data_IF_620678493680
#
_entry.id   IF_620678493680
#
_cell.length_a   1.000
_cell.length_b   1.000
_cell.length_c   1.000
_cell.angle_alpha   90.00
_cell.angle_beta   90.00
_cell.angle_gamma   90.00
#
_symmetry.space_group_name_H-M   'P 1'
#
loop_
_entity.id
_entity.type
_entity.pdbx_description
1 polymer ?
#
# COMPACT_ATOMS: atom_id res chain seq x y z
N UNK A 1 -28.93 -19.81 21.37
CA UNK A 1 -27.94 -18.79 20.73
C UNK A 1 -27.11 -18.11 22.14
N UNK A 2 -25.97 -17.75 22.04
CA UNK A 2 -25.87 -17.49 23.46
C UNK A 2 -25.90 -15.97 23.89
N UNK A 3 -25.97 -15.09 22.80
CA UNK A 3 -26.20 -13.30 22.64
C UNK A 3 -27.58 -12.91 22.47
N UNK A 4 -28.86 -14.13 22.49
CA UNK A 4 -29.94 -14.01 22.25
C UNK A 4 -30.53 -13.84 23.57
N UNK A 5 -31.07 -13.26 24.26
CA UNK A 5 -32.00 -13.05 25.77
C UNK A 5 -33.17 -13.50 25.42
N UNK A 6 -33.60 -14.44 24.14
CA UNK A 6 -34.94 -14.88 24.33
C UNK A 6 -34.78 -16.66 24.38
N UNK A 7 -35.97 -16.98 25.95
CA UNK A 7 -35.96 -18.60 25.70
C UNK A 7 -36.99 -18.90 24.98
N UNK A 8 -37.44 -19.92 24.57
CA UNK A 8 -38.20 -20.57 23.94
C UNK A 8 -39.44 -20.15 23.74
N UNK A 9 -39.95 -19.65 25.33
CA UNK A 9 -41.29 -19.20 26.07
C UNK A 9 -41.78 -18.09 25.68
N UNK A 10 -40.50 -17.25 25.62
CA UNK A 10 -40.93 -15.88 24.86
C UNK A 10 -40.59 -15.98 23.50
N UNK A 11 -40.24 -16.85 22.44
CA UNK A 11 -40.97 -17.23 21.43
C UNK A 11 -41.55 -17.64 20.91
N UNK A 12 -42.22 -18.78 21.64
CA UNK A 12 -43.88 -19.02 21.67
C UNK A 12 -44.66 -18.11 22.15
N UNK A 13 -44.80 -17.15 22.97
CA UNK A 13 -45.46 -15.84 23.16
C UNK A 13 -44.98 -15.15 22.02
N UNK A 14 -43.86 -14.79 21.60
CA UNK A 14 -44.16 -13.98 20.18
C UNK A 14 -45.13 -14.53 18.88
N UNK A 15 -44.73 -15.74 18.67
CA UNK A 15 -45.53 -16.80 17.71
C UNK A 15 -46.65 -16.46 18.25
N UNK A 16 -47.45 -16.80 19.06
CA UNK A 16 -49.12 -16.80 19.00
C UNK A 16 -49.17 -15.40 19.08
N UNK A 17 -48.49 -14.01 19.90
CA UNK A 17 -49.02 -12.67 19.62
C UNK A 17 -49.19 -12.14 18.07
N UNK A 18 -48.62 -13.01 17.13
CA UNK A 18 -48.55 -12.84 15.66
C UNK A 18 -49.55 -13.72 15.35
N UNK A 19 -50.23 -14.59 15.55
CA UNK A 19 -50.83 -15.60 14.90
C UNK A 19 -50.60 -17.01 14.20
N UNK A 20 -49.11 -17.14 14.62
CA UNK A 20 -48.71 -18.24 14.14
C UNK A 20 -47.93 -19.28 14.94
N UNK A 21 -47.70 -20.92 14.93
CA UNK A 21 -48.08 -21.68 15.41
C UNK A 21 -45.90 -21.83 15.56
N UNK A 22 -45.10 -21.30 14.96
CA UNK A 22 -44.18 -21.75 14.92
C UNK A 22 -43.09 -20.66 13.80
N UNK A 23 -41.63 -20.17 14.30
CA UNK A 23 -41.08 -19.18 13.42
C UNK A 23 -40.97 -19.76 11.84
N UNK A 24 -41.08 -20.83 11.22
CA UNK A 24 -40.79 -21.00 10.18
C UNK A 24 -42.16 -20.92 9.20
N UNK A 25 -43.52 -20.61 9.93
CA UNK A 25 -44.45 -19.69 9.02
C UNK A 25 -44.61 -18.56 9.22
N UNK A 26 -43.21 -17.74 9.37
CA UNK A 26 -42.98 -16.06 9.11
C UNK A 26 -42.15 -16.65 7.64
N UNK A 27 -41.73 -17.73 7.32
CA UNK A 27 -41.54 -18.20 6.06
C UNK A 27 -42.34 -18.55 4.63
N UNK A 28 -43.67 -18.62 4.75
CA UNK A 28 -44.97 -19.42 4.09
C UNK A 28 -44.42 -18.88 2.73
N UNK A 29 -44.27 -17.42 2.44
CA UNK A 29 -43.73 -16.77 1.12
C UNK A 29 -42.66 -17.35 0.58
N UNK A 30 -41.69 -18.25 1.53
CA UNK A 30 -40.45 -18.41 0.50
C UNK A 30 -41.05 -20.18 0.01
N UNK A 31 -40.81 -20.35 -1.36
CA UNK A 31 -40.76 -21.87 -2.11
C UNK A 31 -40.16 -23.23 -0.74
N UNK A 32 -41.18 -23.95 -0.90
CA UNK A 32 -40.64 -25.11 0.16
C UNK A 32 -39.16 -25.84 0.24
N UNK A 33 -38.72 -25.51 -0.97
CA UNK A 33 -37.26 -25.94 -1.93
C UNK A 33 -35.92 -25.03 -1.86
N UNK A 34 -36.70 -24.39 -1.46
CA UNK A 34 -35.54 -22.98 -1.11
C UNK A 34 -35.45 -22.60 0.34
N UNK A 35 -36.33 -23.63 1.41
CA UNK A 35 -36.61 -22.75 2.98
C UNK A 35 -35.28 -24.19 3.62
N UNK A 36 -34.36 -23.66 4.55
CA UNK A 36 -33.55 -24.22 5.05
C UNK A 36 -32.48 -25.24 3.79
N UNK A 37 -31.71 -24.31 3.07
CA UNK A 37 -30.91 -24.89 2.41
C UNK A 37 -29.76 -26.19 2.84
N UNK A 38 -29.75 -26.73 2.97
CA UNK A 38 -28.58 -28.02 3.24
C UNK A 38 -26.93 -27.28 3.20
N UNK A 39 -26.38 -26.62 3.99
CA UNK A 39 -25.12 -26.32 4.05
C UNK A 39 -23.97 -27.31 4.34
N UNK A 40 -24.24 -28.30 3.39
CA UNK A 40 -23.01 -30.20 3.32
C UNK A 40 -21.48 -29.64 3.77
N UNK A 41 -20.96 -28.07 3.06
CA UNK A 41 -19.69 -28.02 2.89
C UNK A 41 -19.27 -27.12 4.10
N UNK A 42 -19.86 -26.49 5.26
CA UNK A 42 -19.84 -26.06 6.33
C UNK A 42 -19.50 -27.02 7.65
N UNK A 43 -18.57 -26.93 7.94
CA UNK A 43 -18.36 -27.53 9.66
C UNK A 43 -19.67 -26.97 10.34
N UNK A 44 -19.74 -28.22 11.25
CA UNK A 44 -20.71 -27.56 12.45
C UNK A 44 -20.25 -26.95 13.50
N UNK A 45 -21.00 -26.48 14.06
CA UNK A 45 -20.23 -25.44 15.75
C UNK A 45 -19.56 -25.93 16.12
N UNK A 46 -18.38 -25.37 16.90
CA UNK A 46 -17.28 -25.83 17.32
C UNK A 46 -17.19 -24.93 18.66
N UNK A 47 -16.52 -25.65 19.65
CA UNK A 47 -16.17 -25.08 20.68
C UNK A 47 -14.84 -23.67 20.65
N UNK A 48 -14.37 -22.43 21.75
CA UNK A 48 -13.61 -21.83 21.80
C UNK A 48 -12.00 -22.49 22.16
N UNK A 49 -12.17 -23.87 22.91
CA UNK A 49 -10.85 -24.19 22.80
C UNK A 49 -10.29 -25.17 21.55
N UNK A 50 -11.62 -25.53 20.28
CA UNK A 50 -11.26 -26.41 19.44
C UNK A 50 -11.26 -25.64 18.13
N UNK A 51 -11.34 -24.47 18.50
CA UNK A 51 -11.54 -23.36 17.45
C UNK A 51 -9.86 -22.63 17.56
N UNK A 52 -9.65 -22.34 18.85
CA UNK A 52 -8.48 -21.76 19.12
C UNK A 52 -7.15 -23.46 18.39
N UNK A 53 -7.47 -24.18 19.16
CA UNK A 53 -6.65 -25.26 18.75
C UNK A 53 -6.34 -25.60 17.17
N UNK A 54 -7.62 -25.18 16.42
CA UNK A 54 -7.88 -25.64 14.83
C UNK A 54 -6.79 -24.41 14.23
N UNK A 55 -7.09 -23.26 14.91
CA UNK A 55 -6.35 -21.95 14.33
C UNK A 55 -4.63 -21.74 14.47
N UNK A 56 -4.59 -22.57 15.87
CA UNK A 56 -3.44 -22.24 16.05
C UNK A 56 -2.49 -23.47 15.74
N UNK A 57 -3.11 -24.74 15.15
CA UNK A 57 -2.36 -25.73 14.17
C UNK A 57 -2.22 -25.05 12.58
N UNK A 58 -2.72 -24.07 12.41
CA UNK A 58 -2.75 -23.76 10.73
C UNK A 58 -1.86 -22.39 11.26
N UNK A 59 -2.20 -21.74 12.10
CA UNK A 59 -0.90 -20.56 11.91
C UNK A 59 0.46 -21.18 12.16
N UNK A 60 1.17 -22.18 12.85
CA UNK A 60 2.39 -22.85 13.02
C UNK A 60 2.80 -23.25 11.24
N UNK A 61 1.79 -23.45 10.45
CA UNK A 61 1.91 -23.92 8.98
C UNK A 61 2.69 -22.78 8.39
N UNK A 62 3.05 -21.44 9.17
CA UNK A 62 3.32 -19.94 8.41
C UNK A 62 4.87 -20.26 8.80
N UNK A 63 5.30 -19.24 8.12
CA UNK A 63 6.69 -18.33 8.32
C UNK A 63 6.54 -17.01 8.49
N UNK A 64 6.33 -16.86 9.80
CA UNK A 64 6.42 -15.36 10.10
C UNK A 64 7.42 -14.62 9.73
N UNK A 65 7.31 -13.28 9.32
CA UNK A 65 8.64 -12.61 9.11
C UNK A 65 9.78 -12.07 10.03
N UNK A 66 8.97 -12.30 11.22
CA UNK A 66 9.81 -11.85 12.39
C UNK A 66 10.01 -12.42 12.93
N UNK A 67 10.10 -14.36 12.88
CA UNK A 67 10.95 -15.19 13.73
C UNK A 67 12.40 -15.77 12.53
N UNK A 68 11.96 -15.25 11.17
CA UNK A 68 13.12 -15.59 10.16
C UNK A 68 14.09 -14.86 9.52
N UNK A 69 15.18 -14.90 8.77
CA UNK A 69 15.62 -14.22 8.24
C UNK A 69 14.79 -13.67 6.87
N UNK A 70 14.76 -12.49 6.70
CA UNK A 70 13.39 -11.75 5.72
C UNK A 70 14.11 -10.67 5.02
N UNK A 71 14.26 -10.97 3.71
CA UNK A 71 14.39 -10.07 2.77
C UNK A 71 13.65 -9.64 1.49
N UNK A 72 12.42 -10.49 1.77
CA UNK A 72 11.16 -10.07 0.90
C UNK A 72 10.87 -8.22 0.93
N UNK A 73 10.55 -7.81 -0.01
CA UNK A 73 10.35 -6.15 -0.08
C UNK A 73 9.07 -6.32 -1.21
N UNK A 74 9.03 -5.76 -2.29
CA UNK A 74 8.83 -5.79 -4.11
C UNK A 74 6.99 -4.88 -3.72
N UNK A 75 7.45 -4.09 -2.76
CA UNK A 75 6.40 -2.96 -2.31
C UNK A 75 5.53 -3.13 -0.72
N UNK A 76 6.32 -4.27 -0.26
CA UNK A 76 5.99 -4.22 0.94
C UNK A 76 6.99 -4.76 2.05
N UNK A 77 7.53 -3.87 3.12
CA UNK A 77 8.63 -3.90 3.67
C UNK A 77 8.29 -4.29 5.25
N UNK A 78 9.47 -5.17 5.81
CA UNK A 78 9.49 -5.69 7.42
C UNK A 78 9.96 -4.31 7.90
N UNK A 79 9.40 -3.66 8.88
CA UNK A 79 10.29 -2.65 9.55
C UNK A 79 9.71 -3.03 11.04
N UNK A 80 10.34 -2.28 12.03
CA UNK A 80 10.38 -1.99 13.38
C UNK A 80 9.32 -1.04 13.98
N UNK A 81 8.55 -0.95 14.40
CA UNK A 81 7.17 -0.93 14.52
C UNK A 81 7.22 -0.59 16.05
N UNK A 82 7.36 0.50 16.94
CA UNK A 82 7.57 0.47 18.51
C UNK A 82 6.77 0.21 19.22
N UNK A 83 6.47 -0.29 20.25
CA UNK A 83 5.32 -1.13 21.28
C UNK A 83 4.60 0.06 21.33
N UNK A 84 4.76 1.25 21.68
CA UNK A 84 4.15 2.27 22.06
C UNK A 84 3.16 3.07 21.19
N UNK A 85 3.53 2.31 19.44
CA UNK A 85 2.50 2.80 18.52
C UNK A 85 1.51 1.76 18.62
N UNK A 86 1.58 0.68 18.97
CA UNK A 86 0.30 -0.96 19.45
C UNK A 86 -0.26 -0.77 20.35
N UNK A 87 0.50 0.10 21.51
CA UNK A 87 -0.13 0.03 22.69
C UNK A 87 -1.70 1.63 22.39
N UNK A 88 -0.95 2.55 21.73
CA UNK A 88 -1.22 3.52 21.67
C UNK A 88 -2.80 3.79 20.48
N UNK A 89 -2.60 2.91 19.72
CA UNK A 89 -4.15 2.45 18.58
C UNK A 89 -4.89 1.85 19.23
N UNK A 90 -4.56 0.99 20.56
CA UNK A 90 -5.31 -0.02 20.99
C UNK A 90 -6.28 0.72 22.27
N UNK A 91 -6.08 2.44 22.34
CA UNK A 91 -6.68 3.14 23.24
C UNK A 91 -8.45 3.09 22.66
N UNK A 92 -9.45 2.93 23.23
CA UNK A 92 -10.74 2.93 23.15
C UNK A 92 -11.38 4.21 22.17
N UNK A 93 -10.27 4.90 22.91
CA UNK A 93 -10.92 6.75 21.80
C UNK A 93 -10.69 6.93 20.75
N UNK A 94 -9.55 5.67 20.14
CA UNK A 94 -9.04 5.92 18.38
C UNK A 94 -9.79 4.31 17.87
N UNK A 95 -9.82 3.44 19.03
CA UNK A 95 -9.95 1.90 18.43
C UNK A 95 -11.66 1.99 17.79
N UNK A 96 -12.54 2.57 18.67
CA UNK A 96 -13.97 2.99 17.84
C UNK A 96 -14.13 4.22 17.41
N UNK A 97 -13.08 4.67 17.20
CA UNK A 97 -13.50 6.06 16.22
C UNK A 97 -13.64 5.61 14.79
N UNK A 98 -14.88 6.32 14.53
CA UNK A 98 -15.31 6.25 12.88
C UNK A 98 -15.24 7.50 12.00
N UNK A 99 -15.69 7.77 11.24
CA UNK A 99 -15.65 9.02 10.45
C UNK A 99 -16.01 10.11 11.02
N UNK A 100 -14.74 10.78 11.46
CA UNK A 100 -15.51 12.28 12.86
C UNK A 100 -16.35 13.49 11.70
N UNK A 101 -17.77 13.19 11.06
CA UNK A 101 -18.16 14.01 10.72
C UNK A 101 -18.90 14.94 11.39
N UNK A 102 -19.02 14.80 12.62
CA UNK A 102 -19.43 16.13 13.54
C UNK A 102 -18.21 16.28 13.97
N UNK A 103 -17.82 17.50 13.98
CA UNK A 103 -16.31 18.27 14.45
C UNK A 103 -16.53 18.65 16.09
N UNK A 104 -17.81 19.34 16.43
CA UNK A 104 -17.87 19.19 18.44
C UNK A 104 -17.65 17.92 18.81
N UNK A 105 -17.33 16.89 18.69
CA UNK A 105 -16.98 15.85 19.22
C UNK A 105 -16.13 14.72 18.80
N UNK A 106 -15.65 15.44 18.03
CA UNK A 106 -14.52 14.82 17.53
C UNK A 106 -13.18 14.94 16.81
N UNK A 107 -12.78 16.40 17.40
CA UNK A 107 -11.44 17.20 17.41
C UNK A 107 -10.47 16.76 17.61
N UNK A 108 -10.11 15.49 18.62
CA UNK A 108 -9.59 14.82 18.43
C UNK A 108 -8.75 13.49 17.56
N UNK A 109 -9.77 13.46 17.08
CA UNK A 109 -9.70 12.26 15.26
C UNK A 109 -9.21 13.40 14.61
N UNK A 110 -9.73 14.76 14.21
CA UNK A 110 -9.63 15.38 13.25
C UNK A 110 -8.18 16.17 13.45
N UNK A 111 -7.43 16.59 14.66
CA UNK A 111 -6.42 16.76 15.10
C UNK A 111 -5.41 16.13 14.40
N UNK A 112 -5.54 14.90 14.91
CA UNK A 112 -3.99 13.44 14.35
C UNK A 112 -4.08 13.64 12.85
N UNK A 113 -5.60 13.33 12.37
CA UNK A 113 -5.51 13.62 10.41
C UNK A 113 -4.97 14.67 10.06
N UNK A 114 -5.26 16.30 10.53
CA UNK A 114 -4.21 17.14 9.96
C UNK A 114 -3.01 17.00 10.32
N UNK A 115 -2.58 16.48 11.54
CA UNK A 115 -1.03 16.34 11.76
C UNK A 115 -0.41 15.43 10.84
N UNK A 116 -1.32 13.91 10.59
CA UNK A 116 -0.72 13.11 8.96
C UNK A 116 -0.60 13.83 8.04
N UNK A 117 -1.94 14.87 7.60
CA UNK A 117 -1.72 15.03 6.41
C UNK A 117 -0.42 15.80 6.52
N UNK A 118 -0.26 16.97 7.68
CA UNK A 118 1.07 17.47 7.40
C UNK A 118 1.91 17.15 7.14
N UNK A 119 2.33 15.94 7.84
CA UNK A 119 3.59 15.00 8.01
C UNK A 119 3.92 14.40 6.32
N UNK A 120 2.88 13.77 5.95
CA UNK A 120 2.98 13.63 4.63
C UNK A 120 3.37 14.03 3.72
N UNK A 121 3.16 15.27 3.34
CA UNK A 121 2.73 16.56 3.17
C UNK A 121 4.44 16.97 2.98
N UNK A 122 5.04 17.35 4.11
CA UNK A 122 6.35 17.32 4.19
C UNK A 122 7.16 16.30 4.00
N UNK A 123 6.82 15.12 3.70
CA UNK A 123 7.80 13.81 3.78
C UNK A 123 8.06 14.02 1.99
N UNK A 124 6.55 14.19 1.17
CA UNK A 124 6.84 14.35 -0.08
C UNK A 124 7.32 15.13 -0.80
N UNK A 125 7.53 16.50 0.26
CA UNK A 125 8.09 17.69 -0.22
C UNK A 125 7.11 18.29 -0.77
N UNK A 126 5.50 18.33 -0.90
CA UNK A 126 4.32 18.88 -1.29
C UNK A 126 3.40 19.53 -0.79
N UNK A 127 2.34 20.12 -1.60
CA UNK A 127 1.88 21.45 -0.38
C UNK A 127 0.85 20.70 0.19
N UNK A 128 0.10 19.85 0.04
CA UNK A 128 -1.32 19.15 0.22
C UNK A 128 -1.17 17.85 -0.15
N UNK A 129 -1.49 17.25 1.42
CA UNK A 129 -1.89 15.61 1.05
C UNK A 129 -3.59 15.54 2.39
N UNK A 130 -4.37 14.47 1.82
CA UNK A 130 -5.20 14.52 2.24
C UNK A 130 -5.45 13.15 3.23
N UNK A 131 -6.62 13.18 3.98
CA UNK A 131 -6.57 11.89 5.34
C UNK A 131 -6.32 10.68 5.01
N UNK A 132 -5.72 10.25 4.14
CA UNK A 132 -5.24 8.80 3.66
C UNK A 132 -6.18 8.42 2.41
N UNK A 133 -5.48 7.39 1.83
CA UNK A 133 -6.16 6.67 0.80
C UNK A 133 -6.23 4.84 1.62
N UNK A 134 -6.88 4.24 0.54
CA UNK A 134 -6.73 2.76 1.61
C UNK A 134 -5.22 1.88 1.10
N UNK A 135 -4.66 1.86 -0.18
CA UNK A 135 -3.30 1.56 -0.20
C UNK A 135 -2.99 2.77 -1.10
N UNK A 136 -1.25 2.23 -1.65
CA UNK A 136 -0.47 2.91 -2.99
C UNK A 136 -1.02 2.58 -4.43
N UNK A 137 -1.67 1.15 -4.07
CA UNK A 137 -2.16 1.52 -5.63
C UNK A 137 -3.25 1.89 -6.06
N UNK A 138 -3.99 2.15 -4.92
CA UNK A 138 -5.34 2.76 -5.51
C UNK A 138 -5.18 4.11 -5.04
N UNK A 139 -4.41 4.56 -4.26
CA UNK A 139 -3.87 6.01 -4.41
C UNK A 139 -3.22 5.99 -5.69
N UNK A 140 -2.50 5.74 -6.18
CA UNK A 140 -1.85 5.93 -7.58
C UNK A 140 -2.91 5.93 -8.71
N UNK A 141 -4.07 4.66 -8.70
CA UNK A 141 -4.71 4.40 -9.77
C UNK A 141 -6.13 5.88 -9.80
N UNK A 142 -6.12 6.65 -8.83
CA UNK A 142 -6.82 7.88 -8.22
C UNK A 142 -6.08 9.41 -8.69
N UNK A 143 -4.44 9.01 -8.30
CA UNK A 143 -3.98 9.92 -8.67
C UNK A 143 -4.37 10.10 -10.85
N UNK A 144 -4.07 9.20 -11.31
CA UNK A 144 -4.07 9.10 -12.68
C UNK A 144 -5.24 9.37 -13.06
N UNK A 145 -6.43 8.75 -12.40
CA UNK A 145 -8.01 9.43 -12.50
C UNK A 145 -8.37 11.14 -12.49
N UNK A 146 -7.48 11.48 -11.32
CA UNK A 146 -7.60 12.64 -10.88
C UNK A 146 -6.67 14.01 -12.18
N UNK A 147 -5.29 13.49 -12.84
CA UNK A 147 -4.64 13.79 -13.63
C UNK A 147 -5.74 14.29 -14.96
N UNK A 148 -6.67 13.24 -15.32
CA UNK A 148 -7.53 13.03 -16.59
C UNK A 148 -8.63 14.34 -15.97
N UNK A 149 -8.85 14.64 -15.55
CA UNK A 149 -9.89 15.39 -14.51
C UNK A 149 -9.39 16.71 -14.71
N UNK A 150 -8.14 16.77 -14.50
CA UNK A 150 -7.38 18.58 -14.32
C UNK A 150 -7.68 18.29 -16.30
N UNK A 151 -6.92 17.84 -16.62
CA UNK A 151 -6.81 17.71 -18.37
C UNK A 151 -7.87 17.31 -19.35
N UNK A 152 -9.06 17.86 -18.92
CA UNK A 152 -10.29 17.39 -19.19
C UNK A 152 -10.52 16.72 -20.65
N UNK A 153 -9.30 17.53 -21.82
CA UNK A 153 -9.47 17.13 -23.14
C UNK A 153 -8.30 16.36 -23.46
N UNK A 154 -7.67 15.68 -22.43
CA UNK A 154 -6.48 14.38 -22.56
C UNK A 154 -7.26 13.10 -22.11
N UNK A 155 -6.91 12.44 -22.26
CA UNK A 155 -7.47 11.10 -22.14
C UNK A 155 -5.68 9.59 -22.19
N UNK A 156 -4.71 10.17 -22.04
CA UNK A 156 -3.84 9.40 -22.29
C UNK A 156 -3.12 9.47 -21.50
N UNK A 157 -3.03 8.54 -20.43
CA UNK A 157 -1.35 8.22 -19.69
C UNK A 157 -0.02 7.74 -19.98
N UNK A 158 0.70 7.85 -19.64
CA UNK A 158 1.71 7.45 -19.79
C UNK A 158 2.13 6.54 -18.85
N UNK A 159 2.55 5.08 -18.73
CA UNK A 159 2.88 4.28 -17.42
C UNK A 159 4.10 3.97 -17.49
N UNK A 160 5.28 4.11 -16.37
CA UNK A 160 6.36 3.85 -16.74
C UNK A 160 6.79 2.15 -16.70
N UNK A 161 7.19 1.41 -17.43
CA UNK A 161 7.95 -0.14 -17.21
C UNK A 161 8.39 -0.36 -16.12
N UNK A 162 8.91 -0.31 -15.28
CA UNK A 162 9.46 -0.09 -13.62
C UNK A 162 8.65 0.43 -12.75
N UNK A 163 6.80 0.35 -13.11
CA UNK A 163 5.81 0.30 -12.20
C UNK A 163 5.83 -0.52 -11.96
N UNK A 164 5.45 -0.55 -10.40
CA UNK A 164 4.76 -1.96 -10.07
C UNK A 164 3.48 -2.43 -10.64
N UNK A 165 4.06 -3.79 -11.08
CA UNK A 165 2.45 -4.59 -11.95
C UNK A 165 1.28 -4.38 -11.04
N UNK A 166 1.51 -4.68 -9.69
CA UNK A 166 0.10 -4.82 -9.23
C UNK A 166 -0.81 -3.31 -8.87
N UNK A 167 0.30 -1.89 -9.29
CA UNK A 167 -0.38 -0.94 -8.88
C UNK A 167 -0.60 -0.56 -10.41
N UNK A 168 -0.08 -0.64 -11.62
CA UNK A 168 -0.49 -0.57 -12.71
C UNK A 168 -2.04 -1.91 -13.17
N UNK A 169 -1.96 -3.42 -12.90
CA UNK A 169 -3.30 -3.58 -12.66
C UNK A 169 -4.12 -2.88 -11.96
N UNK A 170 -4.25 -1.80 -10.76
CA UNK A 170 -5.34 -1.41 -10.53
C UNK A 170 -5.64 -0.12 -11.51
N UNK A 171 -4.43 0.57 -11.82
CA UNK A 171 -4.94 1.52 -13.07
C UNK A 171 -5.26 1.08 -14.05
N UNK A 172 -5.25 -0.07 -14.50
CA UNK A 172 -5.77 -0.40 -16.21
C UNK A 172 -7.64 -0.92 -15.38
N UNK A 173 -7.57 -1.62 -14.27
CA UNK A 173 -9.03 -2.01 -13.61
C UNK A 173 -9.72 -0.94 -13.41
N UNK A 174 -9.11 0.16 -13.38
CA UNK A 174 -10.36 1.36 -13.02
C UNK A 174 -10.29 2.30 -13.99
N UNK A 175 -9.74 2.12 -14.94
CA UNK A 175 -9.57 3.33 -16.52
C UNK A 175 -10.42 2.16 -17.35
N UNK A 176 -10.98 1.20 -17.31
CA UNK A 176 -10.89 0.19 -18.31
C UNK A 176 -12.32 0.40 -18.99
N UNK A 177 -13.22 1.25 -18.24
CA UNK A 177 -14.63 1.67 -18.99
C UNK A 177 -14.95 2.63 -19.15
N UNK A 178 -13.60 3.49 -18.87
CA UNK A 178 -13.68 5.46 -19.08
C UNK A 178 -13.17 5.57 -19.93
N UNK A 179 -12.90 5.13 -21.30
CA UNK A 179 -12.42 5.30 -22.52
C UNK A 179 -10.72 6.30 -22.44
N UNK A 180 -10.03 6.11 -21.40
CA UNK A 180 -8.77 6.19 -21.09
C UNK A 180 -7.42 5.37 -21.70
N UNK A 181 -6.13 6.08 -22.50
CA UNK A 181 -5.49 5.55 -23.39
C UNK A 181 -4.26 4.99 -22.16
N UNK A 182 -3.94 3.81 -21.74
CA UNK A 182 -3.33 4.04 -21.21
C UNK A 182 -1.61 3.19 -21.95
N UNK A 183 -0.91 4.13 -22.14
CA UNK A 183 0.70 3.62 -22.70
C UNK A 183 1.31 2.94 -21.75
N UNK A 184 1.14 1.52 -21.90
CA UNK A 184 2.55 1.00 -20.83
C UNK A 184 3.79 0.81 -21.31
N UNK A 185 5.20 1.00 -20.76
CA UNK A 185 6.55 0.59 -21.23
C UNK A 185 6.68 -0.88 -20.34
N UNK A 186 7.67 -1.31 -21.13
CA UNK A 186 8.20 -2.50 -21.09
C UNK A 186 9.12 -3.01 -20.39
N UNK A 187 8.94 -3.71 -18.87
CA UNK A 187 9.90 -3.59 -17.65
C UNK A 187 11.11 -3.56 -18.03
N UNK A 188 12.14 -2.80 -17.63
CA UNK A 188 13.83 -2.74 -17.88
C UNK A 188 14.91 -2.82 -16.50
N UNK A 189 14.81 -4.07 -15.79
CA UNK A 189 15.23 -4.61 -14.87
C UNK A 189 16.69 -4.27 -14.91
N UNK A 190 17.27 -4.06 -15.91
CA UNK A 190 19.36 -3.68 -16.14
C UNK A 190 19.53 -2.29 -16.21
N UNK A 191 18.37 -1.26 -17.03
CA UNK A 191 18.43 0.09 -17.32
C UNK A 191 17.78 1.06 -17.12
N UNK A 192 17.74 1.57 -15.95
CA UNK A 192 15.89 2.52 -15.47
C UNK A 192 16.44 3.81 -16.87
N UNK A 193 17.46 3.68 -17.28
CA UNK A 193 17.91 4.90 -18.49
C UNK A 193 16.88 4.93 -19.71
N UNK A 194 16.77 3.57 -20.18
CA UNK A 194 16.23 3.30 -21.32
C UNK A 194 14.54 2.98 -21.14
N UNK A 195 14.26 2.79 -19.61
CA UNK A 195 12.48 3.04 -19.19
C UNK A 195 11.82 4.35 -19.44
N UNK A 196 13.17 5.14 -18.86
CA UNK A 196 12.93 6.67 -18.93
C UNK A 196 13.01 7.46 -20.41
N UNK A 197 13.72 6.69 -21.05
CA UNK A 197 13.76 7.68 -22.55
C UNK A 197 12.55 6.81 -23.42
N UNK A 198 12.13 5.92 -23.09
CA UNK A 198 11.18 5.48 -23.56
C UNK A 198 9.83 5.98 -23.01
N UNK A 199 9.54 6.47 -21.42
CA UNK A 199 8.30 7.16 -20.89
C UNK A 199 8.95 8.64 -21.44
N UNK A 200 9.76 9.34 -21.87
CA UNK A 200 9.95 10.78 -22.51
C UNK A 200 9.41 10.42 -23.93
N UNK A 201 9.85 9.59 -24.58
CA UNK A 201 9.10 9.50 -25.92
C UNK A 201 8.03 9.30 -26.19
N UNK A 202 6.93 8.48 -25.23
CA UNK A 202 5.52 8.46 -25.40
C UNK A 202 5.08 9.91 -25.35
N UNK A 203 5.60 10.64 -24.00
CA UNK A 203 4.48 12.39 -24.20
C UNK A 203 4.51 13.04 -25.82
N UNK A 204 2.92 13.47 -25.29
CA UNK A 204 2.50 14.55 -26.82
C UNK A 204 1.34 15.12 -26.26
N UNK A 205 0.81 15.52 -26.93
CA UNK A 205 -0.46 16.93 -26.72
C UNK A 205 -1.33 16.27 -25.99
N UNK A 206 -1.71 14.89 -26.41
CA UNK A 206 -2.56 13.93 -25.97
C UNK A 206 -2.67 13.58 -24.16
N UNK A 207 -0.82 13.51 -23.92
CA UNK A 207 -0.97 12.73 -22.34
C UNK A 207 -1.53 14.02 -21.50
N UNK A 208 -2.37 13.43 -20.41
CA UNK A 208 -2.76 13.61 -19.34
C UNK A 208 -1.36 13.66 -18.15
N UNK A 209 -1.04 12.64 -18.20
CA UNK A 209 0.02 12.26 -17.18
C UNK A 209 1.40 11.31 -17.62
N UNK A 210 2.05 11.58 -16.48
CA UNK A 210 2.91 10.87 -16.79
C UNK A 210 3.04 9.98 -15.46
N UNK A 211 3.39 8.21 -14.93
CA UNK A 211 3.52 7.65 -13.82
C UNK A 211 4.59 6.88 -14.14
N UNK A 212 5.57 7.39 -12.62
CA UNK A 212 6.79 7.08 -12.83
C UNK A 212 6.61 6.38 -11.11
N UNK A 213 7.81 5.43 -10.87
CA UNK A 213 7.95 4.88 -9.53
C UNK A 213 9.28 5.43 -8.63
N UNK A 214 9.17 5.79 -7.76
CA UNK A 214 11.05 6.06 -7.17
C UNK A 214 11.01 5.36 -5.59
N UNK A 215 11.64 4.86 -4.84
CA UNK A 215 12.70 3.67 -6.36
C UNK A 215 11.83 3.45 -6.95
N UNK A 216 12.10 2.42 -8.00
CA UNK A 216 11.37 1.92 -9.16
C UNK A 216 10.90 0.37 -8.67
N UNK A 217 10.06 -0.29 -9.49
CA UNK A 217 9.65 -2.00 -8.38
C UNK A 217 11.47 -2.56 -9.13
N UNK A 218 12.39 -2.10 -9.08
CA UNK A 218 13.55 -3.10 -9.27
C UNK A 218 14.74 -2.64 -8.11
N UNK A 219 14.26 -1.40 -7.49
CA UNK A 219 15.29 -0.74 -6.69
C UNK A 219 15.74 0.17 -7.26
N UNK A 220 15.45 0.76 -8.33
CA UNK A 220 16.72 2.05 -8.97
C UNK A 220 15.99 3.18 -8.54
N UNK A 221 16.98 3.83 -8.38
CA UNK A 221 17.06 5.58 -8.27
C UNK A 221 17.14 6.29 -9.16
N UNK A 222 16.02 6.90 -9.61
CA UNK A 222 16.37 7.53 -11.24
C UNK A 222 15.95 9.41 -10.68
N UNK A 223 16.88 10.07 -11.40
CA UNK A 223 16.28 11.56 -11.06
C UNK A 223 15.56 11.77 -12.17
N UNK A 224 14.12 12.49 -12.27
CA UNK A 224 12.83 12.30 -12.52
C UNK A 224 12.82 14.10 -12.98
N UNK A 225 13.85 15.10 -12.67
CA UNK A 225 13.80 16.20 -12.97
C UNK A 225 13.69 16.76 -14.38
N UNK A 226 14.32 16.10 -15.26
CA UNK A 226 14.23 16.04 -16.70
C UNK A 226 12.44 15.38 -17.27
N UNK A 227 12.34 14.69 -17.25
CA UNK A 227 11.03 13.71 -17.06
C UNK A 227 9.96 15.17 -16.40
N UNK A 228 9.83 15.63 -15.81
CA UNK A 228 8.88 16.48 -14.98
C UNK A 228 9.06 17.78 -16.28
N UNK A 229 10.13 19.01 -16.56
CA UNK A 229 10.67 19.45 -17.38
C UNK A 229 9.54 18.72 -19.03
N UNK A 230 10.04 17.57 -19.74
CA UNK A 230 9.28 17.05 -20.58
C UNK A 230 7.88 17.21 -21.00
N UNK A 231 7.09 16.65 -19.39
CA UNK A 231 5.64 16.79 -18.98
C UNK A 231 5.09 17.53 -19.41
N UNK A 232 5.58 18.61 -18.18
CA UNK A 232 5.51 20.22 -18.42
C UNK A 232 5.15 21.01 -19.72
N UNK A 233 6.39 21.05 -20.56
CA UNK A 233 6.61 21.38 -21.80
C UNK A 233 5.67 21.43 -22.21
N UNK A 234 4.73 19.64 -22.65
CA UNK A 234 3.69 18.99 -23.31
C UNK A 234 2.39 19.18 -22.39
N UNK A 235 2.30 19.92 -21.39
CA UNK A 235 1.32 20.43 -20.68
C UNK A 235 0.57 19.07 -19.69
N UNK A 236 1.45 17.95 -19.78
CA UNK A 236 1.22 17.25 -18.92
C UNK A 236 1.83 16.97 -17.20
N UNK A 237 1.13 16.10 -16.57
CA UNK A 237 1.20 16.23 -15.00
C UNK A 237 2.21 15.15 -14.98
N UNK A 238 3.31 14.98 -13.88
CA UNK A 238 4.25 13.99 -13.27
C UNK A 238 3.48 13.65 -12.54
N UNK A 239 3.08 12.32 -12.21
CA UNK A 239 3.25 11.66 -11.07
C UNK A 239 3.86 10.80 -10.39
N UNK A 240 4.29 10.56 -9.10
CA UNK A 240 5.30 9.99 -8.77
C UNK A 240 4.69 8.97 -7.88
N UNK A 241 5.09 7.57 -7.32
CA UNK A 241 4.91 6.52 -6.93
C UNK A 241 5.77 6.16 -5.94
N UNK A 242 5.40 6.11 -4.91
CA UNK A 242 6.75 5.95 -3.62
C UNK A 242 6.03 4.58 -2.82
N UNK A 243 6.72 3.51 -3.03
CA UNK A 243 6.55 2.35 -2.17
C UNK A 243 6.77 1.92 -0.76
N UNK A 244 7.85 2.60 -0.56
CA UNK A 244 9.05 2.84 0.00
C UNK A 244 9.10 3.74 0.97
N UNK A 245 8.41 4.56 2.21
CA UNK A 245 8.63 6.46 1.96
C UNK A 245 9.84 6.23 3.15
N UNK A 246 10.17 5.04 3.86
CA UNK A 246 11.52 5.20 4.15
C UNK A 246 12.97 5.98 3.81
N UNK A 247 12.64 6.02 2.55
CA UNK A 247 13.63 6.11 1.50
C UNK A 247 13.41 8.02 1.35
N UNK A 248 12.45 8.49 1.76
CA UNK A 248 12.38 10.07 1.61
C UNK A 248 13.33 10.62 2.73
N UNK A 249 13.57 9.32 3.35
CA UNK A 249 14.61 10.72 4.68
C UNK A 249 16.01 10.47 4.44
N UNK A 250 16.13 9.97 3.06
CA UNK A 250 17.66 9.77 2.26
C UNK A 250 17.32 10.76 0.93
N UNK A 251 16.50 10.16 0.40
CA UNK A 251 16.65 10.79 -1.64
C UNK A 251 15.81 11.73 -1.28
N UNK A 252 15.77 12.90 -2.08
CA UNK A 252 15.05 13.77 -2.84
C UNK A 252 13.48 13.25 -2.61
N UNK A 253 12.79 14.42 -1.96
CA UNK A 253 11.41 14.37 -2.31
C UNK A 253 10.53 14.85 -3.35
N UNK A 254 9.87 13.98 -3.97
CA UNK A 254 8.93 14.04 -5.54
C UNK A 254 8.96 15.77 -5.57
N UNK A 255 8.10 16.50 -4.83
CA UNK A 255 7.95 17.55 -4.89
C UNK A 255 9.32 18.78 -5.28
N UNK A 256 10.58 17.85 -5.01
CA UNK A 256 11.25 18.57 -4.86
C UNK A 256 12.12 18.88 -6.49
N UNK A 257 11.90 17.69 -7.13
CA UNK A 257 12.13 17.38 -8.79
C UNK A 257 10.79 17.77 -9.78
N UNK A 258 9.40 18.16 -8.87
CA UNK A 258 8.93 18.49 -10.05
C UNK A 258 7.60 17.81 -10.16
N UNK A 259 7.21 17.11 -9.21
CA UNK A 259 6.17 16.47 -9.29
C UNK A 259 4.94 17.02 -8.91
N UNK A 260 3.68 16.80 -9.67
CA UNK A 260 2.50 17.58 -9.74
C UNK A 260 1.28 16.78 -8.90
N UNK A 261 1.30 15.30 -8.73
CA UNK A 261 1.02 14.62 -7.68
C UNK A 261 2.20 13.26 -7.04
N UNK A 262 2.02 13.49 -5.83
CA UNK A 262 3.11 12.13 -4.99
C UNK A 262 2.17 11.09 -4.24
N UNK A 263 2.13 10.12 -4.55
CA UNK A 263 1.73 9.12 -4.13
C UNK A 263 2.47 7.97 -3.26
N UNK A 264 2.36 7.26 -2.15
CA UNK A 264 2.47 6.04 -2.31
C UNK A 264 1.87 5.26 -1.16
N UNK A 265 2.58 3.99 -0.62
CA UNK A 265 2.07 3.03 0.45
C UNK A 265 3.02 3.36 1.68
N UNK A 266 1.83 3.92 2.68
CA UNK A 266 2.50 4.24 4.23
C UNK A 266 3.03 2.60 5.54
N UNK A 267 2.46 1.46 4.35
CA UNK A 267 2.90 0.62 5.74
C UNK A 267 4.01 0.14 6.48
N UNK A 268 5.21 0.86 5.71
CA UNK A 268 6.56 0.82 6.25
C UNK A 268 6.77 1.77 7.61
N UNK A 269 5.61 2.94 7.89
CA UNK A 269 5.79 3.69 9.18
C UNK A 269 4.54 3.22 10.09
N UNK A 270 4.44 2.27 10.74
CA UNK A 270 3.33 2.18 12.06
C UNK A 270 2.97 1.03 11.76
N UNK A 271 2.38 0.68 10.23
CA UNK A 271 1.79 -1.20 10.19
C UNK A 271 2.50 -1.97 10.16
N UNK A 272 2.36 -3.35 10.85
CA UNK A 272 2.90 -4.00 10.44
C UNK A 272 2.69 -4.95 9.35
N UNK A 273 3.55 -5.68 8.90
CA UNK A 273 3.45 -7.11 7.84
C UNK A 273 2.38 -7.89 8.42
N UNK A 274 1.03 -7.61 7.74
CA UNK A 274 -0.01 -9.19 8.24
C UNK A 274 -0.66 -9.66 6.31
N UNK A 275 -1.15 -10.41 6.53
CA UNK A 275 -1.66 -11.42 5.26
C UNK A 275 -2.81 -10.25 4.45
N UNK A 276 -1.76 -9.45 3.27
CA UNK A 276 -2.60 -8.52 2.56
C UNK A 276 -3.19 -6.88 2.88
N UNK A 277 -3.02 -6.50 4.09
CA UNK A 277 -3.24 -5.40 5.13
C UNK A 277 -3.55 -5.94 6.51
N UNK A 278 -4.07 -4.65 6.77
CA UNK A 278 -4.46 -3.42 6.38
C UNK A 278 -3.11 -2.66 5.76
N UNK A 279 -3.60 -1.82 4.92
CA UNK A 279 -2.39 -0.93 4.25
C UNK A 279 -2.78 0.82 4.39
N UNK A 280 -1.73 1.84 4.09
CA UNK A 280 -1.90 3.04 4.11
C UNK A 280 -1.85 3.35 2.62
N UNK A 281 -2.44 4.56 2.24
CA UNK A 281 -2.25 4.93 1.03
C UNK A 281 -2.21 6.18 1.39
N UNK A 282 -0.75 6.61 0.46
CA UNK A 282 -0.11 8.44 0.96
C UNK A 282 -0.80 8.90 -0.45
N UNK A 283 -1.44 10.24 -0.21
CA UNK A 283 -1.94 11.27 -1.66
C UNK A 283 -1.40 12.95 -1.49
N UNK A 284 -0.35 13.04 -2.35
CA UNK A 284 -0.34 14.52 -2.10
C UNK A 284 -0.64 15.22 -3.26
N UNK A 285 -0.71 16.47 -3.63
CA UNK A 285 -0.35 16.95 -4.58
C UNK A 285 0.21 18.63 -4.42
N UNK A 286 -0.48 19.38 -5.68
CA UNK A 286 -0.19 21.16 -5.34
C UNK A 286 -1.45 21.55 -4.95
N UNK A 287 -1.45 23.07 -4.17
CA UNK A 287 -2.49 23.45 -3.72
C UNK A 287 -3.46 23.73 -4.61
N UNK A 288 -3.18 23.85 -5.93
CA UNK A 288 -4.01 24.56 -7.09
C UNK A 288 -4.67 23.65 -7.53
N UNK A 289 -4.60 22.01 -7.03
CA UNK A 289 -5.00 20.80 -7.75
C UNK A 289 -6.15 20.69 -6.53
N UNK A 290 -6.26 20.50 -5.80
CA UNK A 290 -6.85 20.12 -3.97
C UNK A 290 -8.33 19.97 -4.55
N UNK A 291 -9.40 20.79 -5.16
CA UNK A 291 -10.18 20.92 -5.52
C UNK A 291 -10.80 19.50 -6.13
N UNK A 292 -9.90 19.18 -6.48
CA UNK A 292 -9.95 17.60 -7.61
C UNK A 292 -9.28 16.14 -6.79
N UNK A 293 -8.96 16.93 -5.68
CA UNK A 293 -7.96 15.66 -4.88
C UNK A 293 -9.16 14.66 -4.44
N UNK A 294 -8.83 13.31 -4.38
CA UNK A 294 -9.93 12.43 -3.78
C UNK A 294 -9.47 12.46 -2.57
N UNK A 295 -10.66 11.57 -1.63
CA UNK A 295 -10.22 11.26 -0.42
C UNK A 295 -10.53 12.43 0.58
N UNK A 296 -11.39 12.13 2.07
CA UNK A 296 -11.07 13.28 2.97
C UNK A 296 -9.72 14.23 2.82
N UNK A 297 -10.49 15.23 3.47
CA UNK A 297 -9.23 16.62 3.84
C UNK A 297 -9.88 17.17 5.23
N UNK A 298 -9.39 17.76 6.20
CA UNK A 298 -9.28 18.16 7.36
C UNK A 298 -8.63 19.49 6.93
N UNK A 299 -9.32 20.58 7.37
CA UNK A 299 -8.58 21.84 7.65
C UNK A 299 -9.00 22.75 8.90
N UNK A 300 -7.63 23.36 9.50
CA UNK A 300 -8.21 24.32 10.16
C UNK A 300 -8.94 25.40 10.14
N UNK A 301 -9.21 25.55 11.38
CA UNK A 301 -10.81 26.55 11.18
C UNK A 301 -10.73 27.41 12.90
N UNK A 302 -11.67 28.18 12.95
CA UNK A 302 -11.55 28.64 14.56
C UNK A 302 -13.56 28.60 14.66
N UNK A 303 -13.48 28.46 16.11
CA UNK A 303 -15.33 28.50 16.59
C UNK A 303 -15.37 29.81 17.00
N UNK A 304 -17.06 30.05 17.28
CA UNK A 304 -17.46 31.69 17.78
C UNK A 304 -16.27 32.32 18.29
N UNK A 305 -15.38 31.14 19.49
CA UNK A 305 -15.03 32.50 20.74
C UNK A 305 -13.48 32.35 20.09
N UNK A 306 -12.99 32.29 18.85
CA UNK A 306 -11.87 32.59 18.31
C UNK A 306 -11.01 31.03 18.26
N UNK A 307 -11.40 30.32 19.18
CA UNK A 307 -10.58 28.88 19.59
C UNK A 307 -10.17 27.88 18.27
N UNK A 308 -8.72 27.57 17.97
CA UNK A 308 -8.66 27.06 16.83
C UNK A 308 -9.42 25.59 17.15
N UNK A 309 -10.22 24.99 15.93
CA UNK A 309 -10.45 23.85 16.12
C UNK A 309 -10.33 23.31 14.50
N UNK A 310 -10.47 21.91 13.87
CA UNK A 310 -10.63 21.32 12.58
C UNK A 310 -11.80 21.06 12.25
N UNK A 311 -12.42 20.86 10.74
CA UNK A 311 -13.25 20.28 10.42
C UNK A 311 -12.96 19.36 9.27
N UNK A 312 -14.09 18.45 8.62
CA UNK A 312 -13.61 18.30 7.11
C UNK A 312 -14.19 19.34 6.48
N UNK A 313 -12.95 19.26 5.26
CA UNK A 313 -13.38 20.19 4.45
C UNK A 313 -13.84 19.99 2.99
N UNK A 314 -14.08 20.45 1.89
CA UNK A 314 -14.64 20.51 0.77
C UNK A 314 -15.69 18.77 0.73
N UNK A 315 -16.05 18.86 1.49
CA UNK A 315 -16.69 17.92 1.60
C UNK A 315 -17.88 17.49 0.54
N UNK A 316 -18.42 18.53 -0.41
CA UNK A 316 -19.49 18.89 -1.35
C UNK A 316 -18.37 17.35 -3.03
N UNK A 317 -17.60 17.33 -2.32
CA UNK A 317 -17.03 16.12 -3.69
C UNK A 317 -17.16 14.91 -3.36
N UNK A 318 -17.46 14.46 -2.06
CA UNK A 318 -17.74 13.41 -1.77
C UNK A 318 -19.02 12.67 -2.92
N UNK A 319 -19.09 11.38 -2.62
CA UNK A 319 -20.37 10.19 -2.91
C UNK A 319 -21.27 10.58 -2.82
N UNK A 320 -21.58 10.41 -1.15
CA UNK A 320 -22.57 10.48 -0.35
C UNK A 320 -23.49 11.98 -0.95
N UNK A 321 -22.93 12.70 -1.33
CA UNK A 321 -23.92 13.95 -1.20
C UNK A 321 -23.44 14.26 -3.14
N UNK A 322 -22.55 14.09 -4.04
CA UNK A 322 -22.70 14.48 -5.21
C UNK A 322 -22.96 13.00 -6.44
N UNK A 323 -23.14 11.91 -5.25
CA UNK A 323 -23.73 10.50 -6.60
C UNK A 323 -22.52 10.13 -7.63
N UNK A 324 -23.41 10.23 -8.69
CA UNK A 324 -22.38 9.58 -9.82
C UNK A 324 -21.65 10.86 -10.20
N UNK A 325 -21.85 12.07 -9.86
CA UNK A 325 -20.72 13.19 -9.97
C UNK A 325 -19.90 13.58 -9.34
N UNK A 326 -19.65 12.42 -8.28
CA UNK A 326 -18.57 12.51 -7.27
C UNK A 326 -17.33 12.52 -7.71
N UNK A 327 -16.27 13.20 -6.96
CA UNK A 327 -14.91 13.46 -7.66
C UNK A 327 -14.11 11.87 -7.63
N UNK A 328 -14.50 11.72 -6.44
CA UNK A 328 -13.66 10.04 -6.55
C UNK A 328 -14.43 9.03 -5.71
N UNK A 329 -15.10 7.64 -6.27
CA UNK A 329 -15.25 6.35 -5.49
C UNK A 329 -14.79 6.39 -4.28
N UNK A 330 -14.00 6.95 -3.48
CA UNK A 330 -13.58 6.86 -2.12
C UNK A 330 -14.08 7.25 -1.26
N UNK A 331 -14.42 6.63 -0.43
CA UNK A 331 -15.99 6.65 0.66
C UNK A 331 -15.44 7.00 2.10
N UNK A 332 -14.20 6.74 2.99
CA UNK A 332 -13.29 7.23 3.82
C UNK A 332 -12.04 6.96 3.84
N UNK A 333 -11.17 6.82 4.69
CA UNK A 333 -9.78 6.51 5.14
C UNK A 333 -9.14 5.45 5.96
N UNK A 334 -8.36 5.12 5.45
CA UNK A 334 -7.30 4.22 6.55
C UNK A 334 -7.20 4.56 7.86
N UNK A 335 -8.20 5.66 8.76
CA UNK A 335 -8.02 6.22 9.76
C UNK A 335 -7.01 5.17 10.78
N UNK A 336 -7.10 4.16 11.26
CA UNK A 336 -6.21 3.73 12.34
C UNK A 336 -4.91 3.48 12.03
N UNK A 337 -4.65 3.16 10.83
CA UNK A 337 -3.66 3.39 10.03
C UNK A 337 -2.71 4.63 10.19
N UNK A 338 -3.71 5.50 9.34
CA UNK A 338 -3.21 6.65 9.53
C UNK A 338 -2.41 7.47 11.57
N UNK A 339 -3.20 7.01 12.12
CA UNK A 339 -2.83 7.32 13.29
C UNK A 339 -1.33 6.32 13.53
N UNK A 340 -1.13 5.21 13.55
CA UNK A 340 -0.09 4.53 13.90
C UNK A 340 1.06 5.20 13.18
N UNK A 341 0.85 5.47 11.62
CA UNK A 341 1.81 6.04 11.19
C UNK A 341 2.08 7.33 11.70
N UNK A 342 0.94 8.60 12.12
CA UNK A 342 1.99 9.62 12.76
C UNK A 342 2.22 9.20 13.72
N UNK A 343 2.15 8.76 14.80
CA UNK A 343 1.95 8.01 16.24
C UNK A 343 4.03 7.72 15.83
N UNK A 344 4.16 7.04 14.39
CA UNK A 344 5.65 6.18 14.17
C UNK A 344 6.47 7.38 13.91
N UNK A 345 5.79 8.27 12.93
CA UNK A 345 6.02 9.64 12.11
C UNK A 345 7.04 10.63 13.56
N UNK A 346 5.81 10.77 14.35
CA UNK A 346 6.17 11.66 15.93
C UNK A 346 7.07 11.30 16.15
N UNK A 347 7.72 9.71 16.98
CA UNK A 347 8.73 9.49 17.76
C UNK A 347 9.71 9.34 16.79
N UNK A 348 10.20 9.43 15.30
CA UNK A 348 11.41 9.27 14.68
C UNK A 348 11.46 10.61 14.22
N UNK A 349 10.59 11.33 14.12
CA UNK A 349 11.31 13.23 13.76
C UNK A 349 11.98 12.99 12.74
N UNK A 350 12.24 13.81 12.47
CA UNK A 350 13.12 14.12 11.35
C UNK A 350 14.54 13.62 11.06
N UNK A 351 15.29 13.63 12.95
CA UNK A 351 16.39 12.87 12.67
C UNK A 351 16.33 11.27 12.66
N UNK A 352 15.00 10.88 13.36
CA UNK A 352 15.19 9.96 13.38
C UNK A 352 15.12 8.96 12.16
N UNK A 353 14.17 9.79 11.36
CA UNK A 353 13.76 8.89 9.50
C UNK A 353 15.01 9.03 9.25
N UNK A 354 15.86 10.20 9.04
CA UNK A 354 17.17 10.28 8.34
C UNK A 354 18.03 9.12 8.67
N UNK A 355 17.94 8.69 9.80
CA UNK A 355 19.01 7.96 10.53
C UNK A 355 18.68 6.33 10.12
N UNK A 356 17.46 5.99 10.58
CA UNK A 356 16.53 4.98 9.43
C UNK A 356 16.53 4.84 8.34
N UNK A 357 16.27 5.49 7.51
CA UNK A 357 17.04 5.47 6.23
C UNK A 357 18.32 5.25 5.83
N UNK A 358 19.49 5.84 6.54
CA UNK A 358 21.03 5.49 6.29
C UNK A 358 20.73 4.31 7.32
N UNK A 359 20.37 3.52 7.53
CA UNK A 359 20.70 2.06 8.70
C UNK A 359 20.08 1.11 7.51
N UNK A 360 19.09 1.40 7.24
CA UNK A 360 18.07 0.57 5.92
C UNK A 360 18.90 0.32 4.40
N UNK A 361 19.73 1.69 4.13
CA UNK A 361 20.35 1.46 3.02
C UNK A 361 22.21 1.38 3.37
N UNK A 362 22.80 0.95 4.34
CA UNK A 362 23.93 0.44 4.47
C UNK A 362 23.48 -0.64 5.02
N UNK A 363 22.79 -1.40 5.28
CA UNK A 363 22.19 -2.92 5.50
C UNK A 363 22.27 -3.78 3.94
N UNK A 364 21.08 -2.62 3.47
CA UNK A 364 21.51 -3.25 1.78
C UNK A 364 22.40 -3.52 0.97
N UNK A 365 23.31 -1.95 1.43
CA UNK A 365 24.70 -2.22 0.95
C UNK A 365 25.78 -3.27 1.53
N UNK A 366 25.19 -4.03 2.49
CA UNK A 366 25.96 -5.20 3.11
C UNK A 366 25.29 -6.18 2.58
N UNK A 367 24.30 -6.54 2.19
CA UNK A 367 23.70 -7.95 1.44
C UNK A 367 23.75 -7.71 -0.04
N UNK A 368 23.78 -6.41 -0.98
CA UNK A 368 24.63 -6.60 -2.17
C UNK A 368 26.10 -7.12 -2.34
N UNK A 369 27.15 -6.54 -1.40
CA UNK A 369 28.28 -7.24 -1.39
C UNK A 369 28.33 -8.29 -1.16
N UNK A 370 27.44 -9.37 0.35
CA UNK A 370 27.68 -10.73 0.04
C UNK A 370 27.17 -11.20 -1.12
N UNK A 371 25.65 -10.79 -1.47
CA UNK A 371 25.41 -11.71 -2.73
C UNK A 371 26.19 -10.85 -4.40
N UNK A 372 26.77 -10.17 -4.56
CA UNK A 372 27.50 -10.34 -5.32
C UNK A 372 28.92 -10.75 -5.39
N UNK A 373 29.22 -11.56 -4.47
CA UNK A 373 30.53 -12.42 -4.36
C UNK A 373 29.93 -13.83 -4.67
N UNK A 374 28.51 -13.93 -4.92
CA UNK A 374 28.62 -15.11 -5.71
C UNK A 374 28.56 -15.76 -7.18
N UNK A 375 28.98 -17.05 -7.25
CA UNK A 375 29.69 -17.26 -8.88
C UNK A 375 28.06 -16.62 -9.65
N UNK A 376 28.10 -16.15 -10.62
CA UNK A 376 27.14 -16.33 -11.68
C UNK A 376 25.92 -15.39 -11.26
N UNK A 377 26.09 -14.57 -9.83
CA UNK A 377 24.72 -14.07 -9.61
C UNK A 377 25.44 -12.44 -10.03
N UNK A 378 24.63 -11.93 -10.47
CA UNK A 378 24.75 -10.05 -10.99
C UNK A 378 23.96 -9.35 -10.57
N UNK A 379 24.01 -8.14 -9.68
CA UNK A 379 23.12 -7.10 -9.31
C UNK A 379 23.01 -6.44 -10.56
N UNK A 380 21.46 -5.69 -10.71
CA UNK A 380 21.30 -4.87 -11.54
C UNK A 380 20.88 -3.34 -10.95
N UNK A 381 21.65 -2.61 -11.64
CA UNK A 381 21.56 -1.35 -11.23
C UNK A 381 22.54 -0.71 -10.39
N UNK A 382 23.02 -0.24 -9.96
CA UNK A 382 24.22 1.28 -9.48
C UNK A 382 23.74 1.99 -8.30
N UNK A 383 22.16 2.64 -8.51
CA UNK A 383 22.09 3.21 -7.85
C UNK A 383 20.35 2.73 -7.13
N UNK A 384 20.56 2.62 -5.95
CA UNK A 384 19.63 2.11 -5.32
C UNK A 384 19.10 2.57 -3.67
N UNK A 385 18.18 2.32 -2.64
CA UNK A 385 18.20 2.53 -1.83
C UNK A 385 18.22 1.59 -0.61
N UNK A 386 16.70 0.47 -0.40
CA UNK A 386 16.88 -0.49 0.26
C UNK A 386 16.60 -2.02 -0.40
N UNK A 387 16.53 -2.14 -1.62
CA UNK A 387 15.98 -3.10 -2.59
C UNK A 387 16.87 -2.73 -3.71
N UNK A 388 17.16 -4.27 -3.95
CA UNK A 388 17.97 -4.85 -5.63
C UNK A 388 17.60 -5.87 -6.12
N UNK A 389 17.50 -5.50 -7.29
CA UNK A 389 17.50 -6.91 -8.22
C UNK A 389 18.94 -7.53 -8.76
N UNK A 390 18.69 -9.04 -8.53
CA UNK A 390 19.58 -10.15 -8.51
C UNK A 390 19.15 -10.66 -10.16
N UNK A 391 19.93 -10.80 -11.05
CA UNK A 391 20.05 -11.47 -11.83
C UNK A 391 20.32 -12.98 -11.42
N UNK A 392 19.86 -14.08 -11.71
CA UNK A 392 20.29 -15.60 -11.19
C UNK A 392 20.98 -16.30 -12.38
N UNK A 393 21.82 -17.38 -12.53
CA UNK A 393 22.25 -18.23 -13.43
C UNK A 393 21.17 -19.09 -13.94
N UNK A 394 20.01 -19.22 -13.43
CA UNK A 394 18.94 -20.24 -13.17
C UNK A 394 17.87 -19.43 -12.62
N UNK A 395 16.50 -20.26 -13.41
CA UNK A 395 15.10 -19.75 -12.75
C UNK A 395 15.05 -19.52 -10.94
N UNK A 396 14.70 -18.00 -10.80
CA UNK A 396 14.32 -17.72 -9.46
C UNK A 396 13.21 -18.66 -8.58
N UNK A 397 13.16 -18.53 -9.12
CA UNK A 397 11.17 -19.24 -8.29
C UNK A 397 11.72 -20.88 -7.40
N UNK A 398 12.12 -21.29 -7.98
CA UNK A 398 13.16 -22.64 -7.59
C UNK A 398 13.68 -22.73 -6.18
N UNK A 399 14.52 -21.57 -6.70
CA UNK A 399 15.53 -21.44 -5.54
C UNK A 399 15.22 -20.71 -4.24
N UNK A 400 13.98 -19.58 -4.45
CA UNK A 400 12.97 -19.03 -3.17
C UNK A 400 12.44 -20.07 -2.79
N UNK A 401 11.68 -21.12 -2.73
CA UNK A 401 10.86 -22.15 -2.40
C UNK A 401 11.88 -23.07 -1.79
N UNK A 402 13.26 -23.43 -2.18
CA UNK A 402 14.13 -23.92 -1.85
C UNK A 402 14.90 -23.56 0.10
N UNK A 403 15.13 -22.56 -0.32
CA UNK A 403 15.29 -21.25 0.74
C UNK A 403 14.23 -21.39 1.58
N UNK A 404 13.33 -20.95 1.41
CA UNK A 404 12.19 -21.14 2.03
C UNK A 404 11.73 -22.27 2.88
N UNK A 405 11.81 -23.61 2.06
CA UNK A 405 12.19 -24.87 3.45
C UNK A 405 13.08 -24.69 4.30
N UNK A 406 14.17 -24.19 3.88
CA UNK A 406 15.19 -23.49 4.83
C UNK A 406 14.99 -22.93 5.97
N UNK A 407 13.48 -21.85 6.01
CA UNK A 407 13.34 -21.07 6.90
C UNK A 407 13.85 -19.50 6.56
N UNK A 408 14.33 -19.51 5.23
CA UNK A 408 15.18 -17.99 5.09
C UNK A 408 14.16 -17.53 4.01
N UNK A 409 13.90 -16.10 4.29
CA UNK A 409 12.23 -15.81 3.14
C UNK A 409 13.51 -15.25 2.10
N UNK A 410 13.85 -14.93 0.98
CA UNK A 410 15.18 -14.58 0.37
C UNK A 410 14.77 -13.37 -0.38
N UNK A 411 13.53 -13.29 -1.13
CA UNK A 411 13.12 -12.04 -1.91
C UNK A 411 11.66 -12.34 -2.42
N UNK A 412 11.81 -11.89 -3.78
CA UNK A 412 10.58 -11.84 -4.58
C UNK A 412 10.89 -12.37 -5.74
N UNK A 413 10.94 -13.51 -6.54
CA UNK A 413 11.26 -14.16 -7.84
C UNK A 413 10.52 -13.34 -9.10
N UNK A 414 11.10 -12.86 -10.05
CA UNK A 414 10.28 -12.01 -10.63
C UNK A 414 9.34 -12.16 -11.67
N UNK A 415 9.47 -13.81 -12.08
CA UNK A 415 7.84 -14.85 -12.48
C UNK A 415 6.90 -14.27 -11.65
N UNK A 416 6.87 -14.48 -10.52
CA UNK A 416 5.75 -14.00 -9.48
C UNK A 416 5.02 -12.75 -9.69
N UNK A 417 5.79 -11.68 -9.97
CA UNK A 417 5.52 -10.17 -10.45
C UNK A 417 5.08 -9.84 -12.44
N UNK A 418 5.94 -11.13 -13.13
CA UNK A 418 5.56 -10.72 -14.52
C UNK A 418 5.68 -12.45 -14.98
N UNK A 419 4.71 -13.14 -14.93
CA UNK A 419 4.03 -14.87 -14.94
C UNK A 419 4.74 -14.99 -16.53
N UNK A 420 3.76 -13.80 -17.67
CA UNK A 420 4.39 -13.56 -18.85
C UNK A 420 5.18 -13.66 -19.19
N UNK A 421 6.42 -12.94 -18.56
CA UNK A 421 7.74 -12.54 -19.38
C UNK A 421 8.95 -13.21 -19.00
N UNK A 422 9.20 -14.42 -19.49
CA UNK A 422 10.18 -15.57 -19.28
C UNK A 422 11.88 -14.61 -19.14
N UNK A 423 11.89 -13.62 -19.66
CA UNK A 423 13.49 -12.55 -19.51
C UNK A 423 13.06 -12.26 -18.19
N UNK A 424 12.22 -12.23 -16.67
CA UNK A 424 11.85 -12.13 -15.73
C UNK A 424 12.09 -13.17 -14.88
N UNK A 425 12.32 -14.29 -15.28
CA UNK A 425 12.18 -15.66 -14.51
C UNK A 425 13.29 -15.98 -13.99
N UNK A 426 14.04 -15.83 -14.00
CA UNK A 426 15.99 -15.13 -13.56
C UNK A 426 16.16 -14.83 -12.17
N UNK A 427 15.09 -13.47 -12.13
CA UNK A 427 15.09 -12.61 -11.36
C UNK A 427 14.86 -12.57 -9.99
N UNK A 428 15.49 -12.37 -8.73
CA UNK A 428 15.33 -11.78 -7.77
C UNK A 428 15.48 -10.69 -6.79
N UNK A 429 14.61 -10.47 -6.27
CA UNK A 429 13.93 -8.57 -5.82
C UNK A 429 14.64 -8.98 -4.49
N UNK A 430 15.25 -8.25 -3.80
CA UNK A 430 15.97 -8.58 -2.23
C UNK A 430 15.74 -7.36 -1.82
N UNK A 431 15.01 -7.19 -0.43
CA UNK A 431 15.13 -5.95 0.04
C UNK A 431 16.03 -6.00 1.81
N UNK A 432 15.76 -5.01 1.96
CA UNK A 432 16.82 -5.36 3.29
C UNK A 432 16.26 -3.94 4.10
N UNK A 433 15.89 -3.98 5.46
CA UNK A 433 15.93 -3.01 6.41
C UNK A 433 16.64 -3.14 7.61
N UNK A 434 16.54 -2.25 8.85
CA UNK A 434 17.01 -2.23 10.00
C UNK A 434 16.76 -3.45 11.16
N UNK A 435 16.38 -4.50 10.65
CA UNK A 435 15.64 -5.50 11.33
C UNK A 435 16.61 -6.95 10.54
N UNK A 436 17.07 -6.50 9.62
CA UNK A 436 18.20 -7.66 9.05
C UNK A 436 19.28 -7.74 9.80
N UNK A 437 19.78 -8.56 10.36
CA UNK A 437 21.52 -8.89 11.24
C UNK A 437 21.73 -8.94 10.31
N UNK A 438 22.90 -9.70 10.94
CA UNK A 438 24.42 -10.20 10.24
C UNK A 438 24.61 -11.84 9.71
N UNK A 439 23.89 -12.11 10.74
CA UNK A 439 23.79 -13.52 10.76
C UNK A 439 22.79 -13.81 9.83
N UNK A 440 21.66 -13.00 9.50
CA UNK A 440 20.77 -13.42 8.13
C UNK A 440 21.22 -13.38 6.95
N UNK A 441 22.31 -12.23 6.93
CA UNK A 441 22.50 -12.13 5.89
C UNK A 441 23.57 -13.32 5.41
N UNK A 442 24.76 -13.58 6.01
CA UNK A 442 25.58 -14.72 6.23
C UNK A 442 24.97 -16.04 5.79
N UNK A 443 23.56 -16.31 6.42
CA UNK A 443 22.65 -17.76 6.07
C UNK A 443 22.20 -17.71 4.63
N UNK A 444 21.56 -15.85 4.16
CA UNK A 444 21.02 -16.06 3.03
C UNK A 444 22.11 -16.13 1.89
N UNK A 445 23.30 -15.87 2.05
CA UNK A 445 24.68 -15.91 1.38
C UNK A 445 24.90 -17.51 0.85
N UNK A 446 24.65 -18.01 2.13
CA UNK A 446 25.79 -19.49 1.87
C UNK A 446 24.74 -20.51 1.68
N UNK A 447 22.90 -19.99 1.58
CA UNK A 447 21.84 -21.24 1.87
C UNK A 447 22.19 -21.01 -0.18
N UNK A 448 21.92 -19.58 -0.26
CA UNK A 448 22.24 -19.43 -2.05
C UNK A 448 23.17 -19.62 -2.80
N UNK A 449 24.13 -19.71 -2.46
CA UNK A 449 25.49 -20.63 -2.86
C UNK A 449 24.82 -21.99 -2.86
N UNK A 450 24.69 -22.72 -2.06
CA UNK A 450 24.06 -24.13 -2.16
C UNK A 450 23.10 -24.68 -3.45
N UNK A 451 22.20 -23.75 -2.73
CA UNK A 451 20.98 -23.76 -3.84
C UNK A 451 21.59 -24.35 -5.61
N UNK A 452 22.31 -22.63 -5.71
CA UNK A 452 22.99 -22.27 -6.91
C UNK A 452 23.56 -23.11 -7.23
N UNK A 453 24.04 -24.44 -6.71
CA UNK A 453 25.25 -25.51 -7.36
C UNK A 453 24.76 -26.63 -7.16
N UNK A 454 23.29 -27.11 -7.21
CA UNK A 454 22.54 -27.87 -6.82
C UNK A 454 21.55 -27.58 -8.00
N UNK A 455 21.38 -26.37 -9.09
CA UNK A 455 20.50 -26.18 -9.77
C UNK A 455 20.85 -26.17 -11.05
#
# INVERSE_FOLDING_TARGET
>A
MRYLPLSDADRHAMCAAIGISAVDELFRDVPAELRNPSLHDLPEGAGEMEVDRHFRALARRNLPAFEHPFFVGAGAYRHHVPASVDYLIQRGEFLTAYTPYQPEIAQGTLTYLFEFQSQVAALFGMEVANASMYDGATATAEAVLMAMRLKRNRRKAVLSGNLHPHYRAVIETMSRFRGETLVTGTPRPANPEDDLAAVMAAIDEETACVVVQYPDVFGHVTDFTMLAERAHAHGALLVTVTTEPVALGLLRPPGSFGADIAVGEGQSLGVGLNFGGPHLGLFTTRREFVRQMPGRLVGETVDTEGRRGFVLTLAAREQHIRREKATSNICTNSGLAALAFTIHMTLLGEKGLRRLARLNHARMVTVKNALAALPGVAVLGERFFNEITLRLPVAAAPIVEALAAEGILAGVPGNRLWPDREDCHNLLLVAATETVRDADITALAAALERALKTS
#
